data_IF_387935105242
#
_entry.id   IF_387935105242
#
_cell.length_a   1.000
_cell.length_b   1.000
_cell.length_c   1.000
_cell.angle_alpha   90.00
_cell.angle_beta   90.00
_cell.angle_gamma   90.00
#
_symmetry.space_group_name_H-M   'P 1'
#
loop_
_entity.id
_entity.type
_entity.pdbx_description
1 polymer ?
#
# COMPACT_ATOMS: atom_id res chain seq x y z
N UNK A 1 35.81 -48.25 -43.01
CA UNK A 1 36.27 -47.79 -42.13
C UNK A 1 35.68 -46.50 -41.38
N UNK A 2 36.22 -46.19 -40.06
CA UNK A 2 35.97 -45.20 -38.98
C UNK A 2 37.86 -44.64 -38.71
N UNK A 3 37.50 -43.49 -38.97
CA UNK A 3 38.53 -41.96 -39.21
C UNK A 3 37.71 -41.01 -38.24
N UNK A 4 37.68 -40.51 -36.93
CA UNK A 4 37.05 -39.48 -36.28
C UNK A 4 37.85 -38.59 -36.49
N UNK A 5 36.71 -37.19 -37.01
CA UNK A 5 36.77 -36.19 -37.30
C UNK A 5 37.34 -35.96 -35.35
N UNK A 6 38.25 -35.78 -34.39
CA UNK A 6 38.37 -35.40 -32.97
C UNK A 6 38.88 -34.00 -32.94
N UNK A 7 37.33 -33.18 -33.25
CA UNK A 7 37.35 -31.58 -32.59
C UNK A 7 38.15 -30.99 -31.39
N UNK A 8 38.91 -30.40 -31.32
CA UNK A 8 39.13 -30.00 -30.22
C UNK A 8 38.55 -29.41 -29.50
N UNK A 9 37.34 -29.30 -28.59
CA UNK A 9 36.63 -28.57 -27.93
C UNK A 9 38.12 -27.91 -27.30
N UNK A 10 39.06 -26.93 -27.29
CA UNK A 10 39.34 -26.11 -26.52
C UNK A 10 38.48 -25.91 -24.96
N UNK A 11 38.30 -26.65 -23.92
CA UNK A 11 38.04 -26.33 -22.60
C UNK A 11 38.05 -24.40 -22.57
N UNK A 12 37.37 -23.51 -22.08
CA UNK A 12 37.16 -22.91 -21.65
C UNK A 12 38.14 -22.22 -20.39
N UNK A 13 39.14 -21.15 -20.61
CA UNK A 13 40.41 -21.07 -19.61
C UNK A 13 39.70 -21.07 -18.35
N UNK A 14 40.20 -21.26 -17.38
CA UNK A 14 39.77 -21.23 -15.90
C UNK A 14 39.85 -19.95 -15.13
N UNK A 15 40.29 -19.05 -16.14
CA UNK A 15 40.24 -17.19 -16.18
C UNK A 15 39.11 -16.77 -16.65
N UNK A 16 38.38 -17.51 -17.32
CA UNK A 16 36.84 -17.03 -18.40
C UNK A 16 36.12 -17.59 -17.78
N UNK A 17 35.97 -18.94 -17.29
CA UNK A 17 34.77 -19.01 -16.62
C UNK A 17 34.97 -18.46 -14.62
N UNK A 18 35.99 -18.01 -14.53
CA UNK A 18 35.96 -16.69 -13.39
C UNK A 18 35.60 -16.06 -13.88
N UNK A 19 35.79 -15.53 -14.78
CA UNK A 19 35.20 -13.90 -15.35
C UNK A 19 33.80 -14.07 -15.50
N UNK A 20 33.16 -15.27 -16.26
CA UNK A 20 31.64 -15.66 -16.39
C UNK A 20 31.20 -15.67 -14.89
N UNK A 21 32.01 -16.66 -13.48
CA UNK A 21 31.23 -16.56 -12.68
C UNK A 21 31.15 -15.04 -11.84
N UNK A 22 32.03 -14.28 -12.19
CA UNK A 22 32.41 -12.35 -11.77
C UNK A 22 30.90 -12.11 -12.03
N UNK A 23 30.83 -12.03 -13.82
CA UNK A 23 29.59 -11.28 -14.25
C UNK A 23 28.29 -11.77 -13.62
N UNK A 24 28.16 -13.30 -13.46
CA UNK A 24 27.00 -13.63 -12.97
C UNK A 24 26.94 -13.66 -11.32
N UNK A 25 27.60 -13.01 -10.57
CA UNK A 25 28.03 -12.29 -9.38
C UNK A 25 27.47 -10.52 -9.58
N UNK A 26 27.31 -10.13 -10.39
CA UNK A 26 26.78 -9.23 -10.37
C UNK A 26 25.48 -8.38 -11.65
N UNK A 27 24.91 -9.69 -11.45
CA UNK A 27 23.46 -9.20 -11.25
C UNK A 27 23.07 -8.51 -9.62
N UNK A 28 23.76 -7.05 -9.59
CA UNK A 28 23.49 -5.92 -8.95
C UNK A 28 22.31 -5.42 -8.75
N UNK A 29 21.62 -5.32 -8.07
CA UNK A 29 19.92 -4.51 -8.03
C UNK A 29 20.30 -3.52 -8.94
N UNK A 30 19.45 -3.28 -10.06
CA UNK A 30 19.69 -2.52 -11.05
C UNK A 30 18.75 -1.43 -10.37
N UNK A 31 19.46 -0.32 -9.24
CA UNK A 31 18.46 0.55 -8.61
C UNK A 31 19.19 1.11 -7.24
N UNK A 32 18.61 2.05 -6.55
CA UNK A 32 18.87 2.64 -5.24
C UNK A 32 17.53 1.29 -4.69
N UNK A 33 17.88 0.83 -3.44
CA UNK A 33 16.61 0.58 -2.59
C UNK A 33 16.51 1.00 -1.13
N UNK A 34 15.45 1.29 -0.85
CA UNK A 34 15.12 1.59 0.41
C UNK A 34 13.71 0.85 1.60
N UNK A 35 15.01 1.07 2.91
CA UNK A 35 14.01 0.12 3.99
C UNK A 35 13.61 1.34 4.98
N UNK A 36 12.37 1.04 5.29
CA UNK A 36 11.58 2.44 5.93
C UNK A 36 10.36 1.71 6.83
N UNK A 37 10.76 1.79 7.86
CA UNK A 37 9.65 1.64 9.23
C UNK A 37 8.75 2.71 9.54
N UNK A 38 7.55 2.67 9.45
CA UNK A 38 6.66 3.87 9.83
C UNK A 38 5.78 3.49 11.58
N UNK A 39 6.07 3.95 12.65
CA UNK A 39 5.32 3.62 13.76
C UNK A 39 4.55 4.84 13.91
N UNK A 40 3.46 4.18 14.78
CA UNK A 40 2.49 5.21 15.30
C UNK A 40 1.78 4.99 16.40
N UNK A 41 2.00 5.70 17.31
CA UNK A 41 1.31 5.53 18.96
C UNK A 41 0.64 6.73 19.15
N UNK A 42 -0.73 6.19 19.31
CA UNK A 42 -1.82 6.77 19.64
C UNK A 42 -2.59 6.81 21.19
N UNK A 43 -2.31 7.47 22.24
CA UNK A 43 -2.77 7.77 23.20
C UNK A 43 -4.73 7.72 23.18
N UNK A 44 -4.91 7.23 24.06
CA UNK A 44 -7.04 6.62 24.13
C UNK A 44 -7.24 6.81 24.90
N UNK A 45 -7.63 8.19 25.61
CA UNK A 45 -8.39 8.32 26.75
C UNK A 45 -9.70 8.06 27.03
N UNK A 46 -9.92 7.03 28.17
CA UNK A 46 -11.00 6.33 28.77
C UNK A 46 -11.03 5.20 28.13
N UNK A 47 -10.32 4.62 27.21
CA UNK A 47 -10.18 3.64 26.23
C UNK A 47 -9.54 2.21 26.17
N UNK A 48 -8.64 3.04 27.15
CA UNK A 48 -7.87 1.88 27.80
C UNK A 48 -5.93 2.64 27.22
N UNK A 49 -5.38 1.55 27.45
CA UNK A 49 -3.72 2.20 26.76
C UNK A 49 -3.54 2.39 25.81
N UNK A 50 -2.49 3.69 25.53
CA UNK A 50 -2.28 3.95 23.99
C UNK A 50 -2.19 2.35 22.67
N UNK A 51 -2.29 2.36 21.44
CA UNK A 51 -2.53 2.30 20.54
C UNK A 51 -1.26 2.45 19.86
N UNK A 52 -0.25 1.03 19.73
CA UNK A 52 0.90 0.90 18.97
C UNK A 52 0.40 0.19 17.55
N UNK A 53 0.93 0.96 16.33
CA UNK A 53 1.30 0.11 15.22
C UNK A 53 2.34 0.17 14.39
N UNK A 54 3.35 -0.31 13.83
CA UNK A 54 4.31 -0.42 13.21
C UNK A 54 4.06 -1.28 11.85
N UNK A 55 4.61 -0.52 10.60
CA UNK A 55 4.78 -1.24 9.86
C UNK A 55 6.14 -1.55 8.81
N UNK A 56 6.78 -1.83 8.57
CA UNK A 56 7.80 -1.95 7.40
C UNK A 56 7.26 -2.08 5.93
N UNK A 57 8.19 -1.29 5.08
CA UNK A 57 8.28 -1.17 3.75
C UNK A 57 9.67 -1.35 3.25
N UNK A 58 9.97 -2.38 1.90
CA UNK A 58 10.97 -2.62 1.25
C UNK A 58 10.36 -1.47 0.20
N UNK A 59 11.58 -0.73 -0.53
CA UNK A 59 10.60 0.43 -1.57
C UNK A 59 8.95 0.54 -1.35
N UNK A 60 7.86 0.40 -2.23
CA UNK A 60 6.89 0.40 -2.25
C UNK A 60 5.67 -1.23 -1.94
N UNK A 61 6.64 -1.55 -1.35
CA UNK A 61 6.10 -3.27 -0.92
C UNK A 61 6.18 -2.94 0.68
N UNK A 62 4.98 -3.38 1.14
CA UNK A 62 4.47 -3.39 2.36
C UNK A 62 5.31 -4.68 2.84
N UNK A 63 6.70 -5.00 3.58
CA UNK A 63 6.86 -6.51 4.24
C UNK A 63 6.76 -6.60 5.54
N UNK A 64 6.36 -5.95 6.70
CA UNK A 64 5.81 -6.02 7.88
C UNK A 64 4.70 -5.48 8.77
N UNK A 65 4.10 -5.97 8.90
CA UNK A 65 2.97 -5.29 10.23
C UNK A 65 3.09 -5.74 11.75
N UNK A 66 3.15 -4.74 12.84
CA UNK A 66 2.48 -5.14 14.31
C UNK A 66 1.48 -4.24 14.51
N UNK A 67 0.84 -4.35 15.66
CA UNK A 67 -0.21 -3.98 15.79
C UNK A 67 -1.06 -4.54 17.26
N UNK A 68 -0.51 -3.41 18.61
CA UNK A 68 -0.69 -3.88 19.81
C UNK A 68 -1.86 -4.17 20.14
N UNK A 69 -3.02 -4.25 19.69
CA UNK A 69 -3.85 -4.89 19.58
C UNK A 69 -4.63 -6.33 19.27
N UNK A 70 -3.45 -6.46 18.29
CA UNK A 70 -3.85 -7.57 17.54
C UNK A 70 -3.70 -9.12 18.70
N UNK A 71 -4.67 -9.94 18.78
CA UNK A 71 -4.41 -10.99 19.28
C UNK A 71 -3.16 -11.99 19.72
N UNK A 72 -2.46 -11.87 18.20
CA UNK A 72 -1.56 -12.59 17.85
C UNK A 72 -0.41 -11.80 18.67
N UNK A 73 -0.05 -10.75 19.21
CA UNK A 73 0.75 -9.56 19.15
C UNK A 73 2.51 -10.10 18.99
N UNK A 74 2.38 -10.83 17.95
CA UNK A 74 3.19 -10.69 16.87
C UNK A 74 3.61 -9.84 15.63
N UNK A 75 4.70 -9.99 15.12
CA UNK A 75 5.03 -9.37 13.94
C UNK A 75 4.10 -10.06 12.52
N UNK A 76 3.60 -9.52 11.73
CA UNK A 76 2.77 -10.33 10.70
C UNK A 76 3.69 -10.00 9.02
N UNK A 77 3.46 -11.04 8.41
CA UNK A 77 4.16 -10.52 7.00
C UNK A 77 3.40 -9.95 6.42
N UNK A 78 4.11 -9.00 5.45
CA UNK A 78 3.32 -8.36 4.34
C UNK A 78 3.10 -8.65 2.97
N UNK A 79 3.88 -9.61 2.78
CA UNK A 79 3.99 -10.42 1.35
C UNK A 79 4.45 -11.62 1.60
N UNK A 80 3.71 -12.55 0.49
CA UNK A 80 4.06 -13.89 0.87
C UNK A 80 5.70 -14.93 0.64
N UNK A 81 6.46 -13.74 0.42
CA UNK A 81 7.80 -13.96 -0.36
C UNK A 81 8.45 -13.18 0.78
N UNK A 82 8.23 -13.05 1.89
CA UNK A 82 8.46 -12.55 3.29
C UNK A 82 8.45 -13.70 4.47
N UNK A 83 8.25 -14.39 4.12
CA UNK A 83 7.85 -15.24 5.34
C UNK A 83 8.65 -16.51 4.97
N UNK A 84 9.63 -16.25 3.72
CA UNK A 84 11.17 -17.10 3.49
C UNK A 84 11.98 -16.17 4.75
N UNK A 85 11.61 -15.46 5.60
CA UNK A 85 12.92 -14.98 6.31
C UNK A 85 12.84 -16.01 7.69
N UNK A 86 14.30 -15.83 8.24
CA UNK A 86 14.29 -17.27 9.12
C UNK A 86 13.40 -16.91 10.65
N UNK A 87 12.59 -17.79 11.46
CA UNK A 87 12.09 -17.59 12.49
C UNK A 87 13.02 -16.65 13.54
N UNK A 88 14.10 -16.72 13.12
CA UNK A 88 14.86 -15.83 14.59
C UNK A 88 14.53 -14.32 14.31
N UNK A 89 14.61 -14.41 12.97
CA UNK A 89 13.72 -12.80 12.85
C UNK A 89 12.64 -12.32 12.98
N UNK A 90 11.61 -13.05 13.00
CA UNK A 90 10.60 -12.65 13.30
C UNK A 90 9.97 -13.04 15.18
N UNK A 91 10.41 -13.40 15.80
CA UNK A 91 10.79 -13.77 16.86
C UNK A 91 11.80 -12.18 17.51
N UNK A 92 12.87 -11.41 17.15
CA UNK A 92 13.36 -10.81 18.01
C UNK A 92 12.86 -9.32 17.52
N UNK A 93 12.22 -8.93 15.91
CA UNK A 93 11.25 -8.41 16.00
C UNK A 93 10.04 -8.31 16.67
N UNK A 94 9.63 -9.14 17.18
CA UNK A 94 8.53 -9.30 17.72
C UNK A 94 8.84 -8.91 19.36
N UNK A 95 9.99 -9.18 19.56
CA UNK A 95 10.42 -8.66 21.31
C UNK A 95 10.65 -7.33 21.15
N UNK A 96 11.10 -6.49 19.92
CA UNK A 96 11.63 -5.22 19.75
C UNK A 96 10.23 -4.25 19.74
N UNK A 97 9.24 -5.00 18.84
CA UNK A 97 8.27 -4.47 18.79
C UNK A 97 7.25 -4.25 19.94
N UNK A 98 6.87 -5.08 21.01
CA UNK A 98 7.00 -5.15 22.26
C UNK A 98 7.76 -4.27 23.34
N UNK A 99 8.77 -4.07 22.85
CA UNK A 99 9.36 -2.79 23.66
C UNK A 99 9.00 -1.59 23.10
N UNK A 100 9.25 -1.19 21.64
CA UNK A 100 8.35 -0.23 21.59
C UNK A 100 7.59 0.52 21.81
N UNK A 101 6.69 -0.62 22.21
CA UNK A 101 5.37 -0.45 22.48
C UNK A 101 5.15 0.13 24.26
N UNK A 102 6.02 -0.14 24.90
CA UNK A 102 6.41 0.30 26.25
C UNK A 102 7.09 1.80 25.96
N UNK A 103 7.76 2.02 25.32
CA UNK A 103 8.62 3.16 24.74
C UNK A 103 7.61 4.06 24.46
N UNK A 104 6.51 3.88 23.08
CA UNK A 104 5.41 4.68 22.87
C UNK A 104 4.45 5.53 24.16
N UNK A 105 4.58 4.32 25.15
CA UNK A 105 3.18 4.66 26.07
C UNK A 105 4.04 6.12 26.94
N UNK A 106 5.36 5.71 27.45
CA UNK A 106 6.17 6.63 28.59
C UNK A 106 6.72 8.08 27.22
N UNK A 107 6.72 8.03 25.79
CA UNK A 107 7.06 9.02 24.96
C UNK A 107 5.76 9.98 25.38
N UNK A 108 4.27 9.25 25.06
CA UNK A 108 3.01 10.15 24.85
C UNK A 108 3.21 10.89 26.00
N UNK A 109 3.46 10.01 27.23
CA UNK A 109 3.10 10.42 28.93
C UNK A 109 4.37 11.89 28.77
N UNK A 110 5.56 11.87 28.40
CA UNK A 110 6.25 12.70 28.57
C UNK A 110 6.15 13.83 27.58
N UNK A 111 5.75 14.18 26.39
CA UNK A 111 5.15 14.41 25.59
C UNK A 111 4.23 15.38 25.71
N UNK A 112 3.32 14.98 26.05
CA UNK A 112 2.07 15.57 26.66
C UNK A 112 1.83 16.60 27.88
N UNK A 113 3.33 16.18 28.97
CA UNK A 113 3.88 16.59 29.82
C UNK A 113 4.42 17.80 29.20
N UNK A 114 5.67 17.90 28.73
CA UNK A 114 6.45 19.31 28.08
C UNK A 114 5.43 20.27 27.38
N UNK A 115 4.49 19.94 26.48
CA UNK A 115 3.15 20.26 25.93
C UNK A 115 2.23 21.21 26.79
N UNK A 116 2.22 20.75 28.14
CA UNK A 116 0.99 21.21 29.19
C UNK A 116 -0.07 20.59 28.76
N UNK A 117 -0.25 20.08 27.79
CA UNK A 117 -1.79 19.26 26.98
C UNK A 117 -2.63 18.33 28.43
N UNK A 118 -3.97 18.65 28.11
CA UNK A 118 -4.66 17.99 29.22
C UNK A 118 -4.86 16.51 29.00
N UNK A 119 -5.15 15.80 30.26
CA UNK A 119 -5.47 14.56 29.96
C UNK A 119 -6.89 13.90 29.38
N UNK A 120 -7.51 14.55 29.11
CA UNK A 120 -8.58 14.51 28.53
C UNK A 120 -7.80 15.55 27.27
N UNK A 121 -7.81 15.26 26.10
CA UNK A 121 -6.92 16.62 24.92
C UNK A 121 -8.08 17.10 24.52
N UNK A 122 -8.20 18.05 23.91
CA UNK A 122 -8.71 19.31 23.44
C UNK A 122 -10.19 19.34 23.01
N UNK A 123 -10.38 20.15 24.14
CA UNK A 123 -12.57 19.81 24.26
C UNK A 123 -13.09 20.75 23.03
N UNK A 124 -12.50 20.50 21.85
CA UNK A 124 -13.05 21.46 20.43
C UNK A 124 -14.82 21.17 20.23
N UNK A 125 -15.30 22.04 20.27
CA UNK A 125 -16.94 21.85 20.57
C UNK A 125 -17.50 20.85 20.23
N UNK A 126 -18.62 20.46 20.74
CA UNK A 126 -19.50 19.37 20.44
C UNK A 126 -20.70 19.66 19.71
N UNK A 127 -19.98 19.91 17.77
CA UNK A 127 -20.80 20.33 17.08
C UNK A 127 -21.89 19.28 15.81
N UNK A 128 -21.38 17.83 15.96
CA UNK A 128 -22.27 17.19 15.43
C UNK A 128 -22.22 15.48 16.07
N UNK A 129 -23.11 14.96 16.40
CA UNK A 129 -23.00 13.40 16.79
C UNK A 129 -22.70 12.52 15.50
N UNK A 130 -21.74 11.40 15.71
CA UNK A 130 -21.42 10.64 14.49
C UNK A 130 -22.95 9.69 13.99
N UNK A 131 -23.28 9.31 13.32
CA UNK A 131 -24.62 8.44 12.72
C UNK A 131 -24.10 7.25 13.76
N UNK A 132 -25.27 6.19 13.84
CA UNK A 132 -25.20 4.83 14.61
C UNK A 132 -24.61 3.86 14.02
N UNK A 133 -23.79 2.75 14.09
CA UNK A 133 -23.64 2.29 13.50
C UNK A 133 -24.23 0.82 12.82
N UNK A 134 -24.24 0.58 11.81
CA UNK A 134 -25.28 -0.50 10.99
C UNK A 134 -24.96 -1.65 11.89
N UNK A 135 -26.07 -2.53 12.41
CA UNK A 135 -25.72 -3.85 12.67
C UNK A 135 -25.77 -4.81 11.63
N UNK A 136 -24.11 -5.48 11.72
CA UNK A 136 -23.82 -6.74 10.70
C UNK A 136 -25.13 -7.76 10.49
N UNK A 137 -25.55 -7.49 9.55
CA UNK A 137 -25.96 -9.00 8.79
C UNK A 137 -26.16 -8.57 7.28
N UNK A 138 -25.15 -9.56 6.87
CA UNK A 138 -24.56 -9.61 5.22
C UNK A 138 -23.74 -8.79 4.40
N UNK A 139 -22.55 -8.74 4.13
CA UNK A 139 -21.85 -7.58 3.57
C UNK A 139 -21.13 -8.56 2.44
N UNK A 140 -21.46 -8.78 1.03
CA UNK A 140 -20.52 -8.53 -0.12
C UNK A 140 -19.70 -8.07 0.09
N UNK A 141 -18.31 -7.97 -0.28
CA UNK A 141 -17.40 -6.84 -0.98
C UNK A 141 -17.87 -5.59 -1.41
N UNK A 142 -17.60 -4.49 0.02
CA UNK A 142 -18.08 -3.26 -1.27
C UNK A 142 -16.60 -2.47 -1.22
N UNK A 143 -16.67 -1.67 -2.59
CA UNK A 143 -15.42 -0.97 -2.91
C UNK A 143 -15.14 0.27 -1.87
N UNK A 144 -14.07 -0.01 -1.52
CA UNK A 144 -13.68 1.00 -0.82
C UNK A 144 -13.79 2.20 -1.57
N UNK A 145 -14.60 3.42 -2.35
CA UNK A 145 -14.76 4.57 -2.49
C UNK A 145 -15.40 5.20 -2.20
N UNK A 146 -14.75 6.67 -2.45
CA UNK A 146 -15.63 7.90 -2.10
C UNK A 146 -15.23 8.28 -0.80
N UNK A 147 -15.59 10.00 -0.83
CA UNK A 147 -14.94 10.70 0.51
C UNK A 147 -14.26 10.37 1.42
N UNK A 148 -12.58 10.81 0.65
CA UNK A 148 -12.24 11.58 1.40
C UNK A 148 -12.21 12.82 1.73
N UNK A 149 -12.63 13.35 3.45
CA UNK A 149 -12.19 14.89 3.98
C UNK A 149 -10.64 15.41 3.85
N UNK A 150 -10.43 16.59 3.48
CA UNK A 150 -9.63 17.16 3.30
C UNK A 150 -9.22 17.44 4.75
N UNK A 151 -8.64 16.34 5.74
CA UNK A 151 -7.98 16.67 6.50
C UNK A 151 -6.70 17.28 6.31
N UNK A 152 -6.72 18.59 6.41
CA UNK A 152 -5.75 19.41 5.90
C UNK A 152 -4.34 18.78 6.19
N UNK A 153 -3.28 18.17 5.18
CA UNK A 153 -1.79 17.81 5.08
C UNK A 153 -1.54 18.72 6.12
N UNK A 154 -0.97 18.34 7.32
CA UNK A 154 0.17 19.48 7.75
C UNK A 154 1.66 19.15 6.93
N UNK A 155 2.19 20.21 6.59
CA UNK A 155 3.73 20.75 5.54
C UNK A 155 4.36 20.18 7.03
N UNK A 156 4.46 18.92 6.94
CA UNK A 156 5.67 17.91 7.58
C UNK A 156 6.56 17.33 6.63
N UNK A 157 7.80 18.02 7.14
CA UNK A 157 9.02 16.77 6.17
C UNK A 157 8.80 15.05 6.21
N UNK A 158 7.90 15.00 7.58
CA UNK A 158 7.46 13.60 7.82
C UNK A 158 7.07 12.89 6.58
N UNK A 159 5.50 13.79 7.04
CA UNK A 159 4.58 12.93 5.71
C UNK A 159 4.66 12.71 4.44
N UNK A 160 5.82 13.59 4.02
CA UNK A 160 6.37 13.32 2.40
C UNK A 160 6.92 12.47 2.16
N UNK A 161 7.29 11.58 3.71
CA UNK A 161 8.10 10.44 3.33
C UNK A 161 7.05 9.10 3.18
N UNK A 162 5.90 9.37 3.30
CA UNK A 162 5.20 7.88 3.72
C UNK A 162 4.83 6.96 2.44
N UNK A 163 4.98 5.85 2.26
CA UNK A 163 4.73 5.46 0.83
C UNK A 163 2.97 5.31 0.48
N UNK A 164 2.84 5.07 -0.96
CA UNK A 164 1.57 4.93 -1.62
C UNK A 164 0.82 4.12 -0.72
N UNK A 165 -0.43 4.85 -0.10
CA UNK A 165 -0.98 3.91 0.50
C UNK A 165 -0.92 3.70 2.27
N UNK A 166 0.59 4.27 2.95
CA UNK A 166 0.08 4.41 4.10
C UNK A 166 -0.28 5.94 4.30
N UNK A 167 -0.75 5.72 5.59
CA UNK A 167 -0.14 7.41 6.36
C UNK A 167 -0.91 7.55 8.05
N UNK A 168 0.32 7.73 8.40
CA UNK A 168 0.31 8.13 9.74
C UNK A 168 -0.79 9.22 10.62
N UNK A 169 -1.34 10.13 9.87
CA UNK A 169 -2.35 10.79 9.84
C UNK A 169 -3.87 10.00 9.88
N UNK A 170 -3.79 9.67 8.62
CA UNK A 170 -4.78 8.75 8.91
C UNK A 170 -5.19 8.04 9.93
N UNK A 171 -4.04 7.11 9.90
CA UNK A 171 -4.16 6.21 11.35
C UNK A 171 -4.46 6.66 13.07
N UNK A 172 -4.09 8.17 12.84
CA UNK A 172 -3.75 8.75 13.98
C UNK A 172 -5.80 9.23 13.63
N UNK A 173 -6.48 9.51 12.80
CA UNK A 173 -7.62 9.96 12.75
C UNK A 173 -8.88 8.87 12.93
N UNK A 174 -8.33 7.93 11.82
CA UNK A 174 -9.14 6.31 12.34
C UNK A 174 -9.18 6.06 14.05
N UNK A 175 -8.24 5.65 14.66
CA UNK A 175 -7.83 5.02 16.13
C UNK A 175 -7.75 6.23 17.29
N UNK A 176 -7.42 7.13 17.32
CA UNK A 176 -7.32 8.34 17.52
C UNK A 176 -9.19 9.14 17.40
N UNK A 177 -9.62 8.84 18.10
CA UNK A 177 -11.03 9.93 18.23
C UNK A 177 -10.42 11.21 18.64
N UNK A 178 -10.78 12.40 18.31
CA UNK A 178 -10.01 13.30 17.64
C UNK A 178 -9.95 14.38 19.08
N UNK A 179 -8.93 14.12 20.31
CA UNK A 179 -9.14 14.50 21.49
C UNK A 179 -7.69 13.57 22.34
N UNK A 180 -6.93 12.73 21.60
CA UNK A 180 -5.92 12.10 21.60
C UNK A 180 -4.44 12.55 21.28
N UNK A 181 -3.56 12.70 21.72
CA UNK A 181 -2.18 12.89 20.92
C UNK A 181 -1.36 11.91 20.99
N UNK A 182 -0.97 12.34 20.00
CA UNK A 182 -0.16 10.41 18.99
C UNK A 182 1.16 10.79 19.02
N UNK A 183 2.09 10.20 18.93
CA UNK A 183 3.84 10.10 18.52
C UNK A 183 3.75 9.10 17.18
N UNK A 184 5.03 9.63 15.97
CA UNK A 184 4.75 8.90 15.19
C UNK A 184 6.51 9.30 14.75
N UNK A 185 7.04 7.85 14.37
CA UNK A 185 8.51 7.48 13.62
C UNK A 185 8.82 7.13 12.51
N UNK A 186 9.69 7.55 11.53
CA UNK A 186 10.33 7.25 10.18
C UNK A 186 11.67 6.76 10.51
N UNK A 187 12.00 5.65 10.49
CA UNK A 187 13.09 5.41 10.48
C UNK A 187 13.42 4.30 9.50
N UNK A 188 15.04 3.74 9.06
CA UNK A 188 15.36 3.82 7.98
C UNK A 188 16.57 3.72 7.20
N UNK A 189 16.98 3.30 5.91
CA UNK A 189 18.02 3.28 5.54
C UNK A 189 17.66 3.15 3.93
N UNK A 190 18.66 3.71 2.76
CA UNK A 190 18.27 3.75 1.58
C UNK A 190 20.10 2.88 1.32
N UNK A 191 19.82 2.05 -0.08
CA UNK A 191 21.52 1.64 -0.28
C UNK A 191 21.33 1.51 -1.58
N UNK A 192 22.66 1.53 -2.22
CA UNK A 192 22.46 1.99 -3.83
C UNK A 192 23.02 0.39 -4.34
N UNK A 193 22.98 0.63 -5.77
CA UNK A 193 23.28 -0.70 -6.78
C UNK A 193 24.59 -1.15 -6.23
N UNK A 194 25.64 -1.31 -5.63
CA UNK A 194 26.34 -1.98 -4.81
C UNK A 194 26.49 -2.24 -3.28
N UNK A 195 24.96 -2.23 -2.89
CA UNK A 195 24.63 -2.31 -1.50
C UNK A 195 24.78 -1.64 -0.38
N UNK A 196 26.08 -0.72 -1.13
CA UNK A 196 26.22 0.35 0.24
C UNK A 196 25.27 1.42 0.60
N UNK A 197 25.23 2.26 2.01
CA UNK A 197 24.41 2.92 2.40
C UNK A 197 24.83 4.24 1.75
N UNK A 198 23.28 5.04 1.23
CA UNK A 198 23.35 6.15 0.51
C UNK A 198 22.86 6.98 2.00
N UNK A 199 21.84 6.64 2.47
CA UNK A 199 21.43 7.57 3.75
C UNK A 199 20.59 6.60 5.02
N UNK A 200 20.49 7.40 6.09
CA UNK A 200 20.07 6.45 6.83
C UNK A 200 18.94 7.87 7.41
N UNK A 201 18.07 7.40 7.91
CA UNK A 201 16.57 7.80 8.40
C UNK A 201 16.55 7.62 10.07
N UNK A 202 16.13 8.96 10.82
CA UNK A 202 15.68 8.42 12.18
C UNK A 202 14.52 9.87 12.61
N UNK A 203 13.19 9.85 12.21
CA UNK A 203 12.52 11.29 12.52
C UNK A 203 11.49 11.06 13.20
N UNK A 204 10.84 11.63 14.25
CA UNK A 204 9.53 11.92 14.89
C UNK A 204 9.19 13.20 14.46
N UNK A 205 7.12 12.93 14.71
CA UNK A 205 6.56 13.37 14.20
C UNK A 205 5.38 13.78 16.07
N UNK A 206 5.06 14.66 16.22
CA UNK A 206 4.03 14.84 17.86
C UNK A 206 2.56 15.40 16.82
N UNK A 207 1.98 14.59 17.44
CA UNK A 207 0.59 14.99 16.58
C UNK A 207 0.50 15.56 15.58
N UNK A 208 1.44 14.81 14.90
CA UNK A 208 1.28 15.53 12.88
C UNK A 208 2.02 16.49 12.63
N UNK A 209 2.48 16.55 13.08
CA UNK A 209 3.90 17.71 12.98
C UNK A 209 5.48 17.10 13.25
N UNK A 210 5.87 17.85 12.55
CA UNK A 210 7.55 17.32 12.16
C UNK A 210 8.05 17.90 14.22
N UNK A 211 8.77 17.33 14.73
CA UNK A 211 9.45 17.09 16.07
C UNK A 211 10.64 17.33 16.17
N UNK A 212 11.05 16.07 16.10
CA UNK A 212 12.81 15.95 15.77
C UNK A 212 13.47 14.97 14.93
N UNK A 213 14.30 15.23 13.84
CA UNK A 213 15.09 14.58 13.05
C UNK A 213 16.39 14.26 13.02
N UNK A 214 17.21 13.58 12.97
CA UNK A 214 18.52 13.31 12.86
C UNK A 214 18.69 13.43 11.44
N UNK A 215 20.03 14.09 11.18
CA UNK A 215 20.76 15.02 9.94
C UNK A 215 21.26 13.71 9.57
N UNK A 216 21.83 13.79 8.44
CA UNK A 216 22.48 13.80 7.06
C UNK A 216 23.66 13.10 7.98
N UNK A 217 24.59 14.15 8.53
CA UNK A 217 25.47 13.54 9.19
C UNK A 217 25.57 12.36 10.03
N UNK A 218 24.39 11.49 10.45
CA UNK A 218 23.86 10.90 11.13
C UNK A 218 24.77 10.97 12.86
N UNK A 219 24.83 12.10 13.73
CA UNK A 219 25.87 12.92 14.27
C UNK A 219 24.87 13.95 14.94
N UNK A 220 24.34 14.47 14.50
CA UNK A 220 23.34 16.12 14.95
C UNK A 220 21.60 15.95 14.73
N UNK A 221 21.13 17.10 15.25
CA UNK A 221 19.63 16.70 15.63
C UNK A 221 19.27 17.72 15.08
N UNK A 222 17.72 18.07 13.87
CA UNK A 222 17.06 19.26 13.83
C UNK A 222 15.95 19.15 14.77
N UNK A 223 15.52 19.80 15.84
CA UNK A 223 14.47 20.02 16.62
C UNK A 223 13.74 20.96 16.61
N UNK A 224 12.38 21.05 15.84
CA UNK A 224 11.44 22.32 15.40
C UNK A 224 10.93 23.21 16.30
N UNK A 225 10.89 23.16 17.63
CA UNK A 225 10.35 23.93 18.18
C UNK A 225 11.29 23.82 19.84
N UNK A 226 11.03 24.96 20.79
CA UNK A 226 11.67 24.80 22.25
C UNK A 226 11.60 23.70 22.70
N UNK A 227 10.19 22.85 22.46
CA UNK A 227 10.02 21.35 23.53
C UNK A 227 10.81 20.53 22.83
N UNK A 228 11.09 20.63 21.49
CA UNK A 228 11.98 19.17 20.81
C UNK A 228 13.51 19.73 21.06
N UNK A 229 13.57 21.08 21.14
CA UNK A 229 15.38 21.38 21.70
C UNK A 229 15.65 20.58 23.39
N UNK A 230 14.34 20.41 24.30
CA UNK A 230 14.81 19.74 25.53
C UNK A 230 14.86 18.46 25.16
N UNK A 231 14.19 17.71 24.15
CA UNK A 231 14.78 16.78 23.76
C UNK A 231 16.27 15.96 22.99
N UNK A 232 16.33 17.19 21.94
CA UNK A 232 17.69 17.05 21.64
C UNK A 232 18.76 17.51 22.80
N UNK A 233 18.88 18.09 23.45
CA UNK A 233 20.07 18.68 24.39
C UNK A 233 20.24 16.86 25.11
N UNK A 234 19.24 16.54 25.55
CA UNK A 234 18.90 14.90 26.14
C UNK A 234 19.66 13.90 25.12
N UNK A 235 19.11 13.86 23.99
CA UNK A 235 19.92 12.72 23.34
C UNK A 235 21.20 12.95 22.59
N UNK A 236 21.51 14.47 22.36
CA UNK A 236 23.14 14.87 22.34
C UNK A 236 23.84 14.80 24.09
N UNK A 237 23.30 14.36 24.80
CA UNK A 237 24.14 14.49 26.50
C UNK A 237 24.49 12.76 26.40
N UNK A 238 23.36 11.79 25.73
CA UNK A 238 23.45 10.38 25.92
C UNK A 238 24.23 10.06 24.81
N UNK A 239 24.15 10.51 23.76
CA UNK A 239 25.02 10.16 22.61
C UNK A 239 24.01 9.40 21.75
N UNK A 240 23.11 9.59 21.28
CA UNK A 240 22.20 8.53 21.14
C UNK A 240 22.26 8.60 19.70
N UNK A 241 22.45 9.48 18.62
CA UNK A 241 22.87 9.21 17.24
C UNK A 241 23.99 8.27 16.96
N UNK A 242 24.56 8.07 17.73
CA UNK A 242 25.65 6.71 17.70
C UNK A 242 24.54 5.31 17.81
N UNK A 243 23.51 5.45 18.87
CA UNK A 243 22.97 3.79 18.85
C UNK A 243 22.06 3.81 17.39
N UNK A 244 21.56 5.24 16.74
CA UNK A 244 21.12 5.16 15.71
C UNK A 244 21.64 4.72 14.42
N UNK A 245 22.96 5.56 14.26
CA UNK A 245 24.03 5.29 13.41
C UNK A 245 24.47 3.92 13.42
N UNK A 246 24.62 3.16 14.49
CA UNK A 246 25.15 1.58 14.35
C UNK A 246 24.03 0.71 13.90
N UNK A 247 22.92 1.17 13.77
CA UNK A 247 21.49 0.76 13.66
C UNK A 247 21.97 0.73 12.33
N UNK A 248 21.88 1.99 11.43
CA UNK A 248 21.33 2.16 9.77
C UNK A 248 22.33 1.95 8.58
N UNK A 249 24.04 1.85 9.53
CA UNK A 249 25.35 1.43 9.22
C UNK A 249 25.27 0.33 8.94
N UNK A 250 25.05 -0.38 9.97
CA UNK A 250 24.76 -2.34 9.80
C UNK A 250 23.58 -2.86 9.74
N UNK A 251 22.79 -3.28 11.36
CA UNK A 251 21.54 -3.89 10.74
C UNK A 251 20.51 -3.51 9.85
N UNK A 252 20.44 -2.37 9.42
CA UNK A 252 19.28 -1.91 8.17
C UNK A 252 19.55 -2.49 6.75
N UNK A 253 21.03 -2.14 6.62
CA UNK A 253 21.32 -2.87 5.61
C UNK A 253 21.57 -4.33 5.45
N UNK A 254 21.52 -5.07 6.67
CA UNK A 254 21.54 -6.12 6.61
C UNK A 254 20.58 -6.71 6.13
N UNK A 255 19.23 -6.32 6.90
CA UNK A 255 17.85 -6.60 6.90
C UNK A 255 17.22 -6.36 5.47
N UNK A 256 17.41 -5.24 4.65
CA UNK A 256 17.36 -4.85 3.79
C UNK A 256 17.84 -5.68 2.67
N UNK A 257 19.19 -6.12 2.29
CA UNK A 257 20.08 -7.17 1.51
C UNK A 257 19.16 -8.34 1.30
N UNK A 258 19.13 -8.89 2.77
CA UNK A 258 18.36 -10.31 2.86
C UNK A 258 16.48 -10.20 2.40
N UNK A 259 16.11 -8.98 2.72
CA UNK A 259 14.67 -8.97 2.12
C UNK A 259 14.97 -9.08 0.37
N UNK A 260 15.53 -8.28 0.01
CA UNK A 260 15.86 -7.85 -1.70
C UNK A 260 16.43 -9.61 -2.28
N UNK A 261 17.36 -10.31 -1.64
CA UNK A 261 17.83 -11.56 -1.93
C UNK A 261 16.34 -12.88 -2.18
N UNK A 262 15.87 -12.44 -1.02
CA UNK A 262 14.57 -13.03 -1.13
C UNK A 262 13.47 -12.36 -1.66
N UNK A 263 13.07 -12.10 -1.81
CA UNK A 263 12.19 -11.21 -2.57
C UNK A 263 12.73 -11.13 -4.19
N UNK A 264 13.81 -11.27 -4.96
CA UNK A 264 14.30 -11.04 -5.83
C UNK A 264 13.13 -11.11 -7.64
N UNK A 265 12.77 -12.08 -7.33
CA UNK A 265 11.73 -12.49 -8.61
C UNK A 265 10.41 -12.03 -8.41
N UNK A 266 10.28 -11.12 -7.26
CA UNK A 266 9.02 -10.40 -6.94
C UNK A 266 9.49 -8.68 -7.31
N UNK A 267 10.59 -8.51 -6.86
CA UNK A 267 11.06 -7.14 -6.77
C UNK A 267 11.25 -6.57 -7.89
N UNK A 268 12.25 -7.38 -8.76
CA UNK A 268 12.36 -7.42 -10.73
C UNK A 268 10.88 -7.39 -11.39
N UNK A 269 9.52 -7.22 -10.57
CA UNK A 269 8.25 -7.81 -11.49
C UNK A 269 7.95 -5.55 -12.30
N UNK A 270 7.61 -5.60 -13.41
CA UNK A 270 7.43 -4.74 -14.01
C UNK A 270 5.68 -4.84 -14.36
N UNK A 271 4.67 -4.31 -13.59
CA UNK A 271 3.56 -4.67 -13.92
C UNK A 271 2.63 -2.82 -14.75
N UNK A 272 3.06 -3.21 -16.38
CA UNK A 272 2.43 -1.62 -16.95
C UNK A 272 0.88 -1.41 -16.63
N UNK A 273 0.86 -0.13 -16.64
CA UNK A 273 -0.57 0.14 -16.60
C UNK A 273 -1.58 0.12 -17.16
N UNK A 274 -2.38 -0.06 -16.66
CA UNK A 274 -3.71 -0.40 -17.70
C UNK A 274 -4.76 0.76 -17.93
N UNK A 275 -4.31 1.65 -19.25
CA UNK A 275 -4.89 2.58 -19.07
C UNK A 275 -5.69 3.37 -19.69
N UNK A 276 -6.64 3.81 -19.26
CA UNK A 276 -7.90 4.50 -20.17
C UNK A 276 -8.29 6.24 -19.97
N UNK A 277 -9.24 6.49 -20.75
CA UNK A 277 -9.82 8.46 -20.42
C UNK A 277 -11.18 8.18 -20.27
N UNK A 278 -11.79 8.44 -19.06
CA UNK A 278 -13.18 8.43 -19.22
C UNK A 278 -14.12 10.06 -18.95
N UNK A 279 -15.23 10.60 -19.92
CA UNK A 279 -15.44 11.29 -20.10
C UNK A 279 -16.36 11.81 -19.42
N UNK A 280 -16.63 13.14 -18.69
CA UNK A 280 -17.50 13.51 -17.61
C UNK A 280 -18.51 14.75 -17.77
N UNK A 281 -19.42 14.63 -18.44
CA UNK A 281 -20.09 16.46 -18.58
C UNK A 281 -20.74 16.88 -17.32
N UNK A 282 -20.35 18.51 -17.19
CA UNK A 282 -20.22 19.34 -15.83
C UNK A 282 -21.23 20.54 -16.68
N UNK A 283 -21.33 20.67 -18.04
CA UNK A 283 -22.52 21.42 -18.29
C UNK A 283 -22.46 21.38 -20.27
N UNK A 284 -23.38 22.07 -20.92
CA UNK A 284 -23.26 22.00 -22.47
C UNK A 284 -21.93 22.29 -22.91
N UNK A 285 -20.92 23.11 -21.89
CA UNK A 285 -20.12 23.66 -22.48
C UNK A 285 -18.58 23.08 -22.15
N UNK A 286 -18.73 22.52 -20.59
CA UNK A 286 -17.42 21.99 -20.45
C UNK A 286 -17.70 20.15 -19.83
N UNK A 287 -16.77 19.64 -20.07
CA UNK A 287 -16.45 18.35 -19.72
C UNK A 287 -15.27 18.06 -18.74
N UNK A 288 -15.36 16.94 -17.99
CA UNK A 288 -14.28 16.59 -17.51
C UNK A 288 -13.76 15.56 -18.21
N UNK A 289 -12.40 15.91 -18.54
CA UNK A 289 -11.95 14.38 -18.98
C UNK A 289 -10.82 13.73 -18.01
N UNK A 290 -11.32 12.77 -17.45
CA UNK A 290 -10.30 12.11 -16.44
C UNK A 290 -9.22 10.51 -17.18
N UNK A 291 -8.09 10.70 -17.00
CA UNK A 291 -7.21 9.91 -17.24
C UNK A 291 -6.78 9.05 -16.28
N UNK A 292 -7.13 7.77 -16.23
CA UNK A 292 -6.59 6.51 -15.43
C UNK A 292 -5.16 5.39 -15.61
N UNK A 293 -4.92 5.30 -14.62
CA UNK A 293 -3.32 4.03 -14.95
C UNK A 293 -4.18 2.98 -14.08
N UNK A 294 -4.00 2.08 -13.77
CA UNK A 294 -4.58 1.24 -12.92
C UNK A 294 -3.52 -0.09 -13.08
N UNK A 295 -3.80 -1.04 -11.82
CA UNK A 295 -3.01 -2.10 -11.87
C UNK A 295 -1.45 -2.04 -12.39
N UNK A 296 -0.49 -1.07 -11.79
CA UNK A 296 0.62 -1.30 -12.08
C UNK A 296 1.66 -1.10 -10.94
N UNK A 297 3.21 -1.55 -11.66
CA UNK A 297 4.01 -1.53 -9.96
C UNK A 297 5.39 -1.31 -10.62
N UNK A 298 6.07 -0.85 -10.14
CA UNK A 298 6.34 0.04 -8.67
C UNK A 298 5.42 0.93 -8.89
N UNK A 299 5.23 1.55 -8.02
CA UNK A 299 4.41 2.82 -7.48
C UNK A 299 4.92 4.14 -8.14
N UNK A 300 5.99 4.45 -8.51
CA UNK A 300 6.36 5.64 -9.35
C UNK A 300 5.40 5.67 -10.81
N UNK A 301 5.23 6.93 -11.10
CA UNK A 301 4.46 6.98 -12.39
C UNK A 301 3.87 8.32 -12.81
N UNK A 302 4.13 8.76 -13.98
CA UNK A 302 3.94 9.91 -14.28
C UNK A 302 2.90 10.54 -15.25
N UNK A 303 1.91 11.14 -14.64
CA UNK A 303 0.58 11.31 -15.87
C UNK A 303 0.54 12.87 -15.59
N UNK A 304 0.14 12.98 -17.21
CA UNK A 304 0.64 14.53 -17.24
C UNK A 304 -0.55 14.84 -18.60
N UNK A 305 -1.17 15.97 -18.28
CA UNK A 305 -1.88 16.41 -19.56
C UNK A 305 -1.61 17.13 -20.49
N UNK A 306 -2.01 17.23 -21.31
CA UNK A 306 -1.31 18.03 -22.60
C UNK A 306 -1.99 18.76 -23.77
N UNK A 307 -2.16 19.77 -24.05
CA UNK A 307 -3.11 20.06 -24.87
C UNK A 307 -1.96 20.91 -26.05
N UNK A 308 -2.44 20.49 -27.30
CA UNK A 308 -1.54 21.17 -28.23
C UNK A 308 0.06 20.58 -28.34
N UNK A 309 0.15 19.65 -27.24
CA UNK A 309 1.72 19.40 -27.08
C UNK A 309 2.51 20.07 -26.09
N UNK A 310 1.30 20.99 -25.83
CA UNK A 310 2.07 21.59 -24.53
C UNK A 310 1.53 20.79 -23.20
N UNK A 311 2.67 21.17 -21.99
CA UNK A 311 1.97 20.61 -20.58
C UNK A 311 1.15 21.36 -19.48
N UNK A 312 0.04 21.06 -19.64
CA UNK A 312 -0.89 21.46 -18.23
C UNK A 312 -0.51 21.31 -17.04
N UNK A 313 0.12 22.33 -16.17
CA UNK A 313 0.49 21.83 -14.90
C UNK A 313 -0.41 22.56 -13.65
N UNK A 314 -1.15 23.61 -13.64
CA UNK A 314 -2.00 24.02 -12.72
C UNK A 314 -3.26 23.93 -13.28
N UNK A 315 -4.03 23.50 -14.43
CA UNK A 315 -5.53 23.39 -14.31
C UNK A 315 -5.81 21.83 -14.09
N UNK A 316 -4.90 20.64 -13.63
CA UNK A 316 -4.96 19.47 -13.63
C UNK A 316 -5.23 19.09 -11.70
N UNK A 317 -6.49 18.34 -11.73
CA UNK A 317 -6.30 17.53 -10.44
C UNK A 317 -6.19 16.00 -10.71
N UNK A 318 -4.27 16.29 -10.25
CA UNK A 318 -4.07 15.23 -9.64
C UNK A 318 -4.12 14.11 -8.76
N UNK A 319 -4.30 13.17 -8.29
CA UNK A 319 -4.76 12.47 -6.99
C UNK A 319 -3.07 11.78 -6.91
N UNK A 320 -2.87 11.87 -5.80
CA UNK A 320 -1.33 10.75 -5.05
C UNK A 320 -1.64 9.43 -5.61
N UNK A 321 -0.44 8.49 -5.94
CA UNK A 321 -0.40 7.23 -5.92
C UNK A 321 -1.27 6.26 -4.90
N UNK A 322 -2.45 5.85 -5.45
CA UNK A 322 -2.81 4.52 -4.02
C UNK A 322 -3.09 3.16 -4.39
N UNK A 323 -2.91 2.46 -3.58
CA UNK A 323 -2.85 1.18 -4.01
C UNK A 323 -4.01 0.20 -4.66
N UNK A 324 -4.03 -0.69 -5.28
CA UNK A 324 -4.85 -1.45 -5.48
C UNK A 324 -5.52 -2.71 -5.02
N UNK A 325 -4.69 -2.77 -3.49
CA UNK A 325 -5.15 -3.85 -2.52
C UNK A 325 -4.45 -4.98 -3.07
N UNK A 326 -4.36 -5.61 -4.14
CA UNK A 326 -3.47 -6.92 -4.93
C UNK A 326 -1.93 -7.12 -4.97
N UNK A 327 -1.31 -5.57 -3.94
CA UNK A 327 -0.02 -5.32 -4.63
C UNK A 327 0.59 -4.18 -5.91
N UNK A 328 -0.49 -4.09 -6.24
CA UNK A 328 -0.67 -3.23 -7.76
C UNK A 328 -0.81 -1.83 -7.13
N UNK A 329 -0.83 -0.41 -7.63
CA UNK A 329 -1.40 0.70 -7.36
C UNK A 329 -1.91 1.33 -8.77
N UNK A 330 -2.76 2.68 -8.55
CA UNK A 330 -3.77 2.80 -9.07
C UNK A 330 -3.52 4.49 -8.68
N UNK A 331 -3.68 5.50 -9.70
CA UNK A 331 -3.47 6.97 -9.97
C UNK A 331 -4.64 7.54 -10.95
N UNK A 332 -4.74 9.00 -11.57
CA UNK A 332 -5.81 9.28 -12.17
C UNK A 332 -5.07 11.15 -12.06
N UNK A 333 -5.24 11.43 -13.36
CA UNK A 333 -5.26 12.95 -13.26
C UNK A 333 -6.36 13.63 -14.03
N UNK A 334 -6.84 14.41 -13.87
CA UNK A 334 -8.05 15.11 -14.47
C UNK A 334 -8.02 16.46 -15.11
N UNK A 335 -8.44 17.05 -16.21
CA UNK A 335 -8.58 18.40 -16.42
C UNK A 335 -9.87 18.57 -16.78
N UNK A 336 -10.50 20.45 -17.09
CA UNK A 336 -11.99 20.33 -17.35
C UNK A 336 -11.29 21.02 -18.39
N UNK A 337 -12.11 21.02 -19.69
CA UNK A 337 -11.89 20.88 -21.30
C UNK A 337 -13.46 21.54 -21.77
N UNK A 338 -13.03 22.78 -22.82
CA UNK A 338 -14.01 22.71 -23.83
C UNK A 338 -15.08 21.41 -24.38
N UNK A 339 -16.36 22.03 -24.32
CA UNK A 339 -17.56 20.77 -24.80
C UNK A 339 -17.36 21.18 -26.33
N UNK A 340 -16.53 19.97 -27.19
CA UNK A 340 -16.06 19.60 -28.40
C UNK A 340 -14.64 19.96 -28.74
N UNK A 341 -13.93 19.99 -27.77
CA UNK A 341 -12.49 20.16 -28.08
C UNK A 341 -11.65 19.21 -26.98
N UNK A 342 -12.35 18.41 -26.86
CA UNK A 342 -11.78 17.20 -25.80
C UNK A 342 -10.35 16.67 -27.08
N UNK A 343 -10.64 16.36 -28.36
CA UNK A 343 -9.29 15.32 -28.64
C UNK A 343 -8.08 16.57 -28.97
N UNK A 344 -8.23 17.90 -28.57
CA UNK A 344 -6.63 18.50 -28.69
C UNK A 344 -6.25 17.96 -27.15
N UNK A 345 -6.51 17.56 -26.55
CA UNK A 345 -6.14 16.96 -24.94
C UNK A 345 -6.02 15.52 -24.90
N UNK A 346 -4.96 15.35 -24.66
CA UNK A 346 -3.91 14.22 -24.50
C UNK A 346 -3.24 13.94 -23.13
N UNK A 347 -3.34 13.00 -22.70
CA UNK A 347 -2.98 12.37 -21.42
C UNK A 347 -1.97 11.76 -22.23
N UNK A 348 -0.20 11.91 -21.19
CA UNK A 348 0.90 11.17 -21.48
C UNK A 348 1.20 10.29 -20.01
N UNK A 349 1.42 9.18 -20.07
CA UNK A 349 1.85 8.41 -19.21
C UNK A 349 3.18 7.51 -19.22
N UNK A 350 4.14 7.90 -18.19
CA UNK A 350 5.39 7.96 -17.90
C UNK A 350 5.19 6.62 -16.55
N UNK A 351 5.97 5.28 -17.34
CA UNK A 351 6.01 4.23 -16.36
C UNK A 351 7.03 3.24 -16.61
N UNK A 352 8.14 2.79 -15.65
CA UNK A 352 9.20 1.89 -15.91
C UNK A 352 8.30 0.64 -16.68
N UNK A 353 7.59 -0.25 -16.25
CA UNK A 353 6.91 -1.33 -17.58
C UNK A 353 6.78 -1.01 -18.68
N UNK A 354 6.60 0.19 -19.02
CA UNK A 354 6.66 0.96 -20.68
C UNK A 354 7.78 1.08 -21.28
N UNK A 355 7.57 0.77 -22.56
CA UNK A 355 8.92 0.94 -23.52
C UNK A 355 8.69 1.97 -23.88
N UNK A 356 7.84 2.43 -24.15
CA UNK A 356 7.78 3.88 -25.00
C UNK A 356 6.36 4.75 -24.30
N UNK A 357 6.14 5.90 -23.71
CA UNK A 357 5.32 6.94 -22.89
C UNK A 357 3.81 6.42 -23.80
N UNK A 358 2.98 5.97 -23.05
CA UNK A 358 1.50 5.97 -23.91
C UNK A 358 0.92 7.20 -23.90
N UNK A 359 0.44 7.73 -24.64
CA UNK A 359 -0.17 8.65 -25.09
C UNK A 359 -2.08 8.36 -25.44
N UNK A 360 -2.98 8.76 -24.80
CA UNK A 360 -4.03 8.49 -24.51
C UNK A 360 -5.00 10.06 -25.12
N UNK A 361 -6.10 9.71 -25.65
CA UNK A 361 -6.99 10.52 -26.15
C UNK A 361 -8.19 9.98 -25.64
N UNK A 362 -9.32 10.79 -25.74
CA UNK A 362 -10.82 10.28 -25.23
C UNK A 362 -11.34 9.70 -26.56
N UNK A 363 -11.72 8.38 -26.01
CA UNK A 363 -12.44 8.02 -28.04
C UNK A 363 -13.97 7.53 -27.24
N UNK A 364 -14.89 8.20 -28.36
CA UNK A 364 -15.94 8.36 -27.87
C UNK A 364 -16.79 6.97 -27.83
N UNK A 365 -17.65 6.68 -27.15
CA UNK A 365 -18.14 5.26 -26.88
C UNK A 365 -18.77 4.65 -28.58
N UNK A 366 -18.59 3.48 -29.16
CA UNK A 366 -19.17 3.44 -29.95
C UNK A 366 -20.80 3.28 -30.28
N UNK A 367 -21.18 4.28 -31.18
CA UNK A 367 -22.73 4.53 -30.65
C UNK A 367 -23.34 3.28 -31.07
N UNK A 368 -24.48 3.06 -30.08
CA UNK A 368 -25.02 1.29 -30.04
C UNK A 368 -25.80 1.12 -31.31
N UNK A 369 -25.57 0.09 -31.90
CA UNK A 369 -26.44 -0.52 -33.21
C UNK A 369 -27.67 -1.38 -33.12
N UNK A 370 -28.01 -0.15 -31.87
CA UNK A 370 -29.95 -0.97 -31.18
C UNK A 370 -30.64 -0.93 -32.24
N UNK A 371 -30.90 -0.18 -33.83
CA UNK A 371 -31.73 -0.14 -34.71
C UNK A 371 -31.45 -1.07 -35.39
N UNK A 372 -30.13 -1.34 -35.67
CA UNK A 372 -30.25 -2.71 -36.88
C UNK A 372 -30.36 -4.33 -35.78
N UNK A 373 -29.79 -4.35 -34.67
CA UNK A 373 -30.31 -5.27 -33.80
C UNK A 373 -31.58 -5.56 -33.73
N UNK A 374 -32.97 -4.45 -33.19
CA UNK A 374 -34.21 -4.88 -33.09
C UNK A 374 -34.92 -4.96 -34.81
N UNK A 375 -33.92 -4.96 -35.50
CA UNK A 375 -34.64 -4.84 -36.65
C UNK A 375 -34.44 -6.50 -37.35
N UNK A 376 -33.40 -7.00 -36.90
CA UNK A 376 -32.61 -8.27 -36.90
C UNK A 376 -33.65 -9.27 -35.93
N UNK A 377 -34.06 -8.83 -34.81
CA UNK A 377 -35.00 -9.44 -34.08
C UNK A 377 -36.38 -9.42 -34.83
N UNK A 378 -36.53 -7.87 -34.87
CA UNK A 378 -38.03 -8.43 -35.52
C UNK A 378 -38.65 -9.31 -36.91
N UNK A 379 -37.73 -9.21 -37.66
CA UNK A 379 -37.17 -10.40 -38.63
C UNK A 379 -37.30 -11.70 -38.71
N UNK A 380 -36.30 -11.91 -37.16
CA UNK A 380 -36.44 -13.10 -36.89
C UNK A 380 -37.46 -13.58 -36.07
N UNK A 381 -38.08 -12.69 -35.08
CA UNK A 381 -39.29 -13.09 -34.89
C UNK A 381 -40.66 -13.73 -35.85
N UNK A 382 -40.55 -12.43 -36.89
CA UNK A 382 -41.52 -12.68 -38.03
C UNK A 382 -41.77 -14.13 -38.28
N UNK A 383 -39.85 -14.57 -39.12
CA UNK A 383 -40.52 -15.78 -39.17
C UNK A 383 -40.04 -16.96 -38.18
N UNK A 384 -40.18 -17.13 -36.96
CA UNK A 384 -40.22 -17.77 -35.69
C UNK A 384 -41.89 -17.56 -35.67
N UNK A 385 -42.84 -17.01 -36.21
CA UNK A 385 -43.67 -17.01 -36.05
C UNK A 385 -44.63 -18.06 -36.79
N UNK A 386 -44.22 -17.86 -37.91
CA UNK A 386 -45.18 -18.22 -39.20
C UNK A 386 -44.18 -19.44 -39.52
N UNK A 387 -42.96 -19.88 -38.93
CA UNK A 387 -42.85 -21.79 -38.70
C UNK A 387 -43.64 -22.09 -37.36
N UNK A 388 -43.59 -21.61 -36.74
CA UNK A 388 -44.48 -21.84 -35.41
C UNK A 388 -45.92 -22.12 -35.33
N UNK A 389 -46.09 -21.29 -36.59
CA UNK A 389 -47.43 -21.65 -36.91
C UNK A 389 -47.85 -23.19 -37.53
N UNK A 390 -47.05 -23.36 -38.57
CA UNK A 390 -46.82 -24.64 -39.60
C UNK A 390 -46.62 -25.32 -38.68
N UNK A 391 -45.73 -25.88 -37.64
CA UNK A 391 -45.36 -26.76 -36.26
C UNK A 391 -46.34 -27.37 -35.51
N UNK A 392 -46.68 -26.02 -34.48
CA UNK A 392 -47.87 -25.99 -34.29
C UNK A 392 -49.20 -27.06 -35.13
N UNK A 393 -49.40 -26.98 -35.58
CA UNK A 393 -50.56 -27.73 -36.59
C UNK A 393 -49.91 -29.17 -36.92
N UNK A 394 -48.63 -29.29 -37.42
CA UNK A 394 -47.99 -30.48 -37.24
C UNK A 394 -47.78 -31.56 -35.49
N UNK A 395 -47.77 -30.15 -34.75
CA UNK A 395 -47.40 -30.91 -33.23
C UNK A 395 -48.83 -31.51 -32.46
N UNK A 396 -50.02 -30.58 -32.98
CA UNK A 396 -51.73 -31.10 -32.11
C UNK A 396 -51.74 -32.25 -32.94
N UNK A 397 -51.41 -32.81 -34.62
CA UNK A 397 -51.56 -34.30 -35.23
C UNK A 397 -51.08 -35.25 -34.56
N UNK A 398 -49.33 -34.96 -33.66
CA UNK A 398 -48.67 -35.62 -33.20
C UNK A 398 -49.36 -36.11 -31.68
N UNK A 399 -49.64 -35.16 -30.58
CA UNK A 399 -49.88 -35.13 -29.58
C UNK A 399 -51.10 -36.10 -28.95
N UNK A 400 -51.40 -37.43 -29.64
CA UNK A 400 -52.56 -38.15 -29.36
C UNK A 400 -51.53 -39.63 -28.86
N UNK A 401 -50.66 -39.89 -27.95
CA UNK A 401 -50.43 -40.59 -27.48
C UNK A 401 -49.29 -40.86 -26.46
N UNK A 402 -49.28 -41.73 -25.38
CA UNK A 402 -48.55 -41.05 -23.93
C UNK A 402 -48.00 -40.14 -23.65
N UNK A 403 -47.72 -40.13 -22.23
CA UNK A 403 -47.94 -41.17 -20.98
C UNK A 403 -47.37 -41.11 -19.78
N UNK A 404 -46.77 -40.71 -18.90
CA UNK A 404 -45.91 -41.11 -17.53
C UNK A 404 -44.87 -41.12 -17.36
N UNK A 405 -44.20 -41.45 -16.44
CA UNK A 405 -43.94 -41.50 -14.80
C UNK A 405 -42.46 -41.75 -14.21
N UNK A 406 -41.83 -41.44 -12.88
CA UNK A 406 -42.12 -40.41 -11.74
C UNK A 406 -40.59 -40.97 -11.08
N UNK A 407 -40.71 -40.45 -9.63
CA UNK A 407 -39.82 -40.16 -8.87
C UNK A 407 -38.49 -39.90 -9.08
N UNK A 408 -37.41 -39.53 -8.39
CA UNK A 408 -37.04 -39.68 -6.96
C UNK A 408 -35.47 -39.50 -6.38
N UNK A 409 -34.72 -39.00 -5.28
CA UNK A 409 -35.16 -38.43 -4.35
C UNK A 409 -33.62 -38.81 -2.73
N UNK A 410 -33.43 -37.87 -1.91
CA UNK A 410 -32.38 -37.94 -0.97
C UNK A 410 -31.16 -37.35 -0.96
N UNK A 411 -30.40 -36.67 0.12
CA UNK A 411 -30.84 -36.39 1.49
C UNK A 411 -29.33 -36.17 2.18
N UNK A 412 -29.48 -35.35 3.15
CA UNK A 412 -28.99 -34.39 4.36
C UNK A 412 -27.37 -34.82 3.91
N UNK A 413 -26.16 -34.76 5.19
CA UNK A 413 -25.92 -34.04 6.50
C UNK A 413 -24.61 -34.16 7.05
N UNK A 414 -23.74 -33.36 7.98
CA UNK A 414 -24.30 -32.44 9.32
C UNK A 414 -23.04 -33.11 10.30
N UNK A 415 -22.23 -31.76 10.84
CA UNK A 415 -20.90 -32.39 12.07
C UNK A 415 -21.26 -31.21 12.60
N UNK A 416 -20.19 -31.47 14.15
CA UNK A 416 -20.00 -30.37 14.72
C UNK A 416 -18.86 -29.64 15.22
N UNK A 417 -18.02 -29.16 16.35
CA UNK A 417 -18.40 -28.98 17.92
C UNK A 417 -17.75 -27.85 18.84
N UNK A 418 -18.11 -28.08 20.05
CA UNK A 418 -17.58 -27.43 21.37
C UNK A 418 -16.20 -26.95 21.81
N UNK A 419 -14.71 -26.27 22.16
CA UNK A 419 -15.05 -25.15 23.19
C UNK A 419 -14.09 -25.27 23.74
N UNK A 420 -13.78 -24.15 24.80
CA UNK A 420 -12.78 -23.56 25.54
C UNK A 420 -12.80 -22.22 26.22
N UNK A 421 -11.61 -22.18 27.60
CA UNK A 421 -11.65 -20.52 27.67
C UNK A 421 -10.24 -20.02 28.65
N UNK A 422 -9.98 -19.28 29.64
CA UNK A 422 -8.87 -18.84 30.29
C UNK A 422 -8.00 -18.21 29.79
N UNK A 423 -7.36 -17.40 30.45
CA UNK A 423 -7.63 -16.63 31.63
C UNK A 423 -6.35 -15.22 32.20
N UNK A 424 -6.60 -14.40 33.03
CA UNK A 424 -6.12 -13.25 33.26
C UNK A 424 -4.58 -13.56 33.88
N UNK A 425 -3.79 -12.86 34.27
CA UNK A 425 -3.50 -11.66 35.17
C UNK A 425 -2.54 -10.67 34.33
N UNK A 426 -2.17 -9.48 35.02
CA UNK A 426 -1.25 -8.48 34.96
C UNK A 426 -0.84 -8.01 36.77
N UNK A 427 0.39 -7.63 36.86
CA UNK A 427 0.55 -7.01 37.97
C UNK A 427 2.44 -6.75 37.93
N UNK A 428 2.63 -5.33 38.05
CA UNK A 428 4.05 -4.74 37.46
C UNK A 428 4.95 -4.47 38.61
N UNK A 429 6.15 -4.66 38.59
CA UNK A 429 7.07 -3.93 39.06
C UNK A 429 8.33 -4.04 38.60
N UNK A 430 9.27 -3.28 37.76
CA UNK A 430 10.64 -3.06 37.61
C UNK A 430 10.96 -1.72 37.23
N UNK A 431 11.65 -1.08 37.30
CA UNK A 431 12.27 0.41 36.85
C UNK A 431 12.88 0.73 35.45
N UNK A 432 13.14 1.89 35.29
CA UNK A 432 13.61 1.86 33.43
C UNK A 432 15.19 2.11 33.10
N UNK A 433 15.75 0.55 33.24
CA UNK A 433 17.28 0.72 32.20
C UNK A 433 17.30 -0.81 31.78
N UNK A 434 16.81 -1.04 30.27
CA UNK A 434 17.08 -1.60 29.34
C UNK A 434 17.15 -1.19 28.27
N UNK A 435 17.96 -1.16 26.68
CA UNK A 435 17.81 -0.64 26.00
C UNK A 435 16.51 -2.16 25.22
N UNK A 436 16.24 -1.98 23.97
CA UNK A 436 15.40 -3.00 23.43
C UNK A 436 16.40 -3.79 22.91
N UNK A 437 16.15 -5.18 22.57
CA UNK A 437 16.97 -6.12 22.50
C UNK A 437 18.13 -5.89 21.14
N UNK A 438 18.43 -4.68 20.42
CA UNK A 438 19.65 -4.76 19.88
C UNK A 438 20.69 -5.35 20.02
N UNK A 439 20.16 -6.78 20.95
CA UNK A 439 21.70 -7.54 20.81
C UNK A 439 22.23 -7.78 19.16
N UNK A 440 23.45 -7.89 19.67
CA UNK A 440 24.39 -7.72 18.54
C UNK A 440 24.12 -9.55 17.94
#
# INVERSE_FOLDING_TARGET
DSQTWRKQMTMPSRRFLLLLAALTLTETWAGSHSLRYFYTAVSRPGLGKPRHVEVGYLDDTQIQRFDSDSPSLRVEPGALWVEQMEPQYWDRETETLKCKTQQGHRCLTVLRGNYNQSEAGEQLGLGRSPPPSPRTRGVTPVSWSEHHPEAVRPSSTFHAGEPAGFSSAFIKYYWGAARGGGVERMYGCDVGPDGRLLRGYDQFAYDGHDYIALNEDLRSWTAADEVAQITRRKWEAVGWAADVRNFVEGRCVEILLSFLEKGKDTLKRTDPPKTHVTHHPISEHEVTLRCWALGFYPADITLTWQRDEEDLTQDMELVDTRPGGDGTFQKWAAVVVPSGEEQKYTCRVQHEGLLEPQVLRWVPPPQSSIPTLVIIAGLVLLVAVLTGAAVAAVVMWRKKRSGREGSGESCLLGAFKSQGELALYLNGKYPPHTQCPVRS
#
